data_IF_798131857585
#
_entry.id   IF_798131857585
#
_cell.length_a   1.000
_cell.length_b   1.000
_cell.length_c   1.000
_cell.angle_alpha   90.00
_cell.angle_beta   90.00
_cell.angle_gamma   90.00
#
_symmetry.space_group_name_H-M   'P 1'
#
loop_
_entity.id
_entity.type
_entity.pdbx_description
1 polymer ?
#
# COMPACT_ATOMS: atom_id res chain seq x y z
N UNK A 1 5.68 -5.84 -6.71
CA UNK A 1 4.34 -6.51 -6.62
C UNK A 1 3.56 -6.26 -5.36
N UNK A 2 4.11 -6.15 -4.46
CA UNK A 2 3.64 -5.92 -3.38
C UNK A 2 2.23 -4.38 -3.35
N UNK A 3 3.24 -3.46 -3.87
CA UNK A 3 2.30 -2.18 -3.75
C UNK A 3 1.29 -2.11 -4.65
N UNK A 4 1.65 -2.44 -5.93
CA UNK A 4 0.26 -2.98 -6.96
C UNK A 4 -0.77 -3.76 -6.25
N UNK A 5 -0.61 -4.45 -5.66
CA UNK A 5 -1.82 -5.24 -5.07
C UNK A 5 -2.17 -4.50 -3.62
N UNK A 6 -1.72 -3.60 -2.65
CA UNK A 6 -2.64 -2.54 -1.97
C UNK A 6 -3.32 -1.56 -2.72
N UNK A 7 -2.36 -0.91 -3.42
CA UNK A 7 -3.13 -0.02 -4.51
C UNK A 7 -4.13 -0.36 -4.90
N UNK A 8 -4.47 -1.71 -5.61
CA UNK A 8 -5.66 -2.19 -6.20
C UNK A 8 -6.55 -2.25 -5.86
N UNK A 9 -6.27 -2.95 -4.34
CA UNK A 9 -7.46 -2.98 -3.39
C UNK A 9 -7.54 -1.80 -2.92
N UNK A 10 -6.86 -0.76 -2.85
CA UNK A 10 -7.39 0.63 -2.21
C UNK A 10 -8.15 0.99 -3.08
N UNK A 11 -8.02 0.93 -4.43
CA UNK A 11 -8.54 1.90 -5.71
C UNK A 11 -10.01 1.37 -5.81
N UNK A 12 -9.98 -0.40 -5.49
CA UNK A 12 -11.19 -1.33 -5.83
C UNK A 12 -12.46 -1.24 -4.52
N UNK A 13 -12.10 -0.73 -3.66
CA UNK A 13 -12.05 -1.03 -2.07
C UNK A 13 -12.59 -2.71 -1.83
N UNK A 14 -11.93 -3.30 -2.31
CA UNK A 14 -11.70 -5.25 -2.32
C UNK A 14 -10.83 -5.68 -2.64
N UNK A 15 -10.08 -7.24 -1.46
CA UNK A 15 -9.20 -7.68 -2.06
C UNK A 15 -9.65 -8.40 -3.01
N UNK A 16 -10.51 -8.61 -3.76
CA UNK A 16 -10.93 -9.40 -4.72
C UNK A 16 -10.57 -9.31 -6.52
N UNK A 17 -9.96 -9.87 -7.34
CA UNK A 17 -10.25 -9.09 -8.53
C UNK A 17 -11.72 -9.59 -9.32
N UNK A 18 -12.43 -8.77 -9.92
CA UNK A 18 -13.72 -8.39 -10.65
C UNK A 18 -13.95 -9.76 -11.02
N UNK A 19 -15.13 -9.65 -10.77
CA UNK A 19 -15.58 -11.40 -11.05
C UNK A 19 -14.89 -12.48 -10.33
N UNK A 20 -14.09 -11.91 -9.12
CA UNK A 20 -13.90 -13.06 -8.13
C UNK A 20 -12.45 -13.90 -8.18
N UNK A 21 -11.96 -13.82 -9.63
CA UNK A 21 -10.70 -15.15 -10.20
C UNK A 21 -10.11 -14.18 -11.20
N UNK A 22 -8.90 -14.03 -10.98
CA UNK A 22 -7.83 -14.01 -11.96
C UNK A 22 -7.43 -15.38 -12.95
N UNK A 23 -7.72 -15.33 -14.23
CA UNK A 23 -6.93 -16.58 -14.45
C UNK A 23 -5.85 -16.11 -15.63
N UNK A 24 -5.00 -16.55 -15.73
CA UNK A 24 -3.85 -16.80 -17.30
C UNK A 24 -3.50 -18.42 -17.43
N UNK A 25 -3.77 -18.57 -19.00
CA UNK A 25 -2.93 -19.55 -19.42
C UNK A 25 -1.59 -19.52 -19.55
N UNK A 26 -1.22 -20.70 -19.76
CA UNK A 26 0.41 -21.22 -19.45
C UNK A 26 0.03 -22.51 -20.82
N UNK A 27 0.54 -21.86 -22.03
CA UNK A 27 0.12 -23.39 -22.95
C UNK A 27 1.28 -24.29 -23.07
N UNK A 28 1.03 -25.97 -23.13
CA UNK A 28 1.95 -26.79 -22.84
C UNK A 28 3.47 -26.56 -23.93
N UNK A 29 4.78 -26.25 -23.79
CA UNK A 29 6.09 -26.18 -24.17
C UNK A 29 5.80 -24.60 -25.06
N UNK A 30 4.90 -23.86 -24.11
CA UNK A 30 4.96 -22.41 -25.32
C UNK A 30 5.40 -21.38 -24.15
N UNK A 31 5.00 -21.11 -22.73
CA UNK A 31 5.00 -20.37 -21.94
C UNK A 31 6.51 -20.03 -21.32
N UNK A 32 7.32 -21.03 -21.09
CA UNK A 32 8.38 -20.36 -20.26
C UNK A 32 9.51 -20.23 -21.33
N UNK A 33 10.28 -18.85 -21.26
CA UNK A 33 10.83 -18.24 -22.32
C UNK A 33 12.54 -19.22 -22.17
N UNK A 34 13.15 -19.91 -21.46
CA UNK A 34 14.45 -19.97 -21.29
C UNK A 34 14.07 -21.89 -21.56
N UNK A 35 13.23 -22.63 -21.61
CA UNK A 35 12.98 -23.74 -21.50
C UNK A 35 11.30 -24.09 -22.24
N UNK A 36 11.22 -25.49 -22.63
CA UNK A 36 10.01 -26.07 -22.73
C UNK A 36 9.36 -26.58 -21.86
N UNK A 37 8.59 -25.11 -21.46
CA UNK A 37 7.62 -25.72 -20.37
C UNK A 37 6.08 -24.77 -20.79
N UNK A 38 4.98 -25.13 -19.48
CA UNK A 38 4.83 -26.55 -18.92
C UNK A 38 4.84 -27.74 -19.77
N UNK A 39 5.01 -29.16 -19.19
CA UNK A 39 4.81 -29.98 -19.99
C UNK A 39 3.05 -30.43 -20.17
N UNK A 40 1.84 -29.43 -19.35
CA UNK A 40 1.18 -29.79 -20.21
C UNK A 40 0.12 -28.06 -20.10
N UNK A 41 -1.30 -27.87 -20.44
CA UNK A 41 -1.45 -26.62 -20.26
C UNK A 41 -1.73 -26.53 -18.63
N UNK A 42 -1.01 -25.39 -18.41
CA UNK A 42 -1.42 -24.63 -16.85
C UNK A 42 -2.54 -24.17 -17.12
N UNK A 43 -3.17 -23.40 -15.97
CA UNK A 43 -4.25 -22.63 -16.15
C UNK A 43 -3.97 -21.93 -14.52
N UNK A 44 -2.98 -20.71 -14.27
CA UNK A 44 -2.95 -20.13 -13.28
C UNK A 44 -3.83 -19.43 -12.75
N UNK A 45 -4.04 -19.25 -11.50
CA UNK A 45 -5.59 -18.85 -10.94
C UNK A 45 -5.17 -18.34 -9.75
N UNK A 46 -5.75 -16.91 -9.30
CA UNK A 46 -5.71 -15.70 -7.97
C UNK A 46 -7.33 -15.44 -7.60
N UNK A 47 -7.22 -15.54 -6.56
CA UNK A 47 -8.76 -14.93 -5.94
C UNK A 47 -8.33 -13.48 -5.79
N UNK A 48 -7.29 -13.26 -5.17
CA UNK A 48 -6.85 -11.64 -4.82
C UNK A 48 -5.76 -10.94 -5.62
N UNK A 49 -5.76 -9.80 -5.48
CA UNK A 49 -4.41 -9.50 -5.71
C UNK A 49 -2.98 -9.70 -5.12
N UNK A 50 -3.30 -9.84 -3.70
CA UNK A 50 -2.08 -10.30 -3.03
C UNK A 50 -1.94 -11.76 -3.83
N UNK A 51 -2.74 -12.62 -3.95
CA UNK A 51 -2.53 -14.06 -3.86
C UNK A 51 -1.53 -14.04 -5.40
N UNK A 52 -1.43 -12.92 -6.40
CA UNK A 52 -1.00 -12.47 -7.70
C UNK A 52 0.57 -12.34 -6.97
N UNK A 53 0.44 -11.13 -6.21
CA UNK A 53 1.95 -10.40 -5.65
C UNK A 53 2.52 -11.54 -5.18
N UNK A 54 1.61 -12.59 -4.25
CA UNK A 54 3.21 -13.63 -3.38
C UNK A 54 3.31 -14.71 -4.45
N UNK A 55 2.69 -15.01 -5.29
CA UNK A 55 3.00 -16.06 -6.19
C UNK A 55 4.38 -14.82 -7.39
N UNK A 56 4.52 -13.84 -7.60
CA UNK A 56 5.33 -13.09 -8.37
C UNK A 56 6.47 -13.25 -7.55
N UNK A 57 6.24 -12.67 -6.13
CA UNK A 57 7.17 -12.34 -5.49
C UNK A 57 8.17 -14.15 -5.02
N UNK A 58 7.22 -14.95 -4.85
CA UNK A 58 7.80 -16.64 -5.07
C UNK A 58 8.42 -17.29 -6.23
N UNK A 59 7.90 -16.59 -7.60
CA UNK A 59 8.70 -16.83 -8.57
C UNK A 59 10.41 -16.23 -8.94
N UNK A 60 10.31 -15.05 -8.31
CA UNK A 60 12.25 -14.87 -8.28
C UNK A 60 12.96 -15.80 -7.62
N UNK A 61 12.59 -16.59 -6.29
CA UNK A 61 13.22 -17.43 -5.95
C UNK A 61 13.62 -18.65 -6.83
N UNK A 62 11.96 -19.23 -6.84
CA UNK A 62 11.71 -20.56 -7.94
C UNK A 62 12.92 -19.62 -9.18
N UNK A 63 13.04 -18.45 -9.38
CA UNK A 63 14.07 -18.67 -10.69
C UNK A 63 15.13 -18.65 -10.68
N UNK A 64 15.62 -18.35 -9.36
CA UNK A 64 17.37 -18.43 -8.96
C UNK A 64 17.61 -17.14 -8.76
N UNK A 65 17.07 -16.23 -8.71
CA UNK A 65 17.49 -14.60 -8.87
C UNK A 65 16.90 -13.78 -8.02
N UNK A 66 16.42 -14.10 -6.98
CA UNK A 66 16.49 -13.27 -5.43
C UNK A 66 16.73 -14.55 -4.55
N UNK A 67 17.67 -14.54 -3.39
CA UNK A 67 17.73 -15.66 -2.18
C UNK A 67 16.56 -14.83 -1.32
N UNK A 68 16.17 -16.22 -0.15
CA UNK A 68 14.76 -15.73 0.71
C UNK A 68 14.89 -14.53 1.77
N UNK A 69 15.91 -14.33 1.87
CA UNK A 69 16.03 -13.20 3.04
C UNK A 69 15.42 -11.46 2.28
N UNK A 70 15.36 -11.74 0.98
CA UNK A 70 14.99 -10.49 0.28
C UNK A 70 13.29 -10.32 0.36
N UNK A 71 12.44 -11.38 0.32
CA UNK A 71 11.20 -11.65 0.21
C UNK A 71 10.71 -10.68 1.33
N UNK A 72 10.77 -11.15 2.25
CA UNK A 72 10.27 -10.40 3.45
C UNK A 72 10.22 -9.19 3.86
N UNK A 73 11.68 -8.56 3.88
CA UNK A 73 11.90 -7.15 3.61
C UNK A 73 11.19 -6.47 2.73
N UNK A 74 10.95 -7.21 1.72
CA UNK A 74 10.46 -6.47 0.64
C UNK A 74 9.32 -6.24 0.24
N UNK A 75 8.27 -6.94 0.92
CA UNK A 75 6.69 -7.30 0.91
C UNK A 75 6.61 -6.12 1.92
N UNK A 76 7.19 -5.76 2.93
CA UNK A 76 6.86 -5.15 3.89
C UNK A 76 7.13 -3.88 3.89
N UNK A 77 7.92 -3.26 2.92
CA UNK A 77 8.61 -1.87 2.28
C UNK A 77 7.23 -1.68 0.97
N UNK A 78 7.01 -3.01 0.11
CA UNK A 78 5.79 -2.93 -0.85
C UNK A 78 4.69 -2.28 -0.28
N UNK A 79 4.34 -2.79 0.85
CA UNK A 79 2.79 -2.30 1.68
C UNK A 79 3.27 -0.99 1.81
N UNK A 80 4.03 -0.52 2.54
CA UNK A 80 3.81 1.05 3.10
C UNK A 80 3.79 2.06 1.44
N UNK A 81 4.67 1.47 0.62
CA UNK A 81 5.04 2.14 -0.91
C UNK A 81 3.90 2.47 -1.34
N UNK A 82 2.78 1.39 -1.54
CA UNK A 82 2.00 1.23 -2.23
C UNK A 82 0.90 1.63 -1.45
N UNK A 83 0.80 1.63 -0.06
CA UNK A 83 -0.38 2.93 0.74
C UNK A 83 -0.24 4.10 0.82
N UNK A 84 0.96 4.61 0.85
CA UNK A 84 1.41 6.41 0.66
C UNK A 84 1.07 6.52 -0.33
N UNK A 85 1.70 5.71 -1.61
CA UNK A 85 1.38 6.88 -3.10
C UNK A 85 -0.01 6.48 -3.34
N UNK A 86 -0.94 5.84 -2.69
CA UNK A 86 -2.67 6.13 -2.97
C UNK A 86 -2.33 7.21 -2.53
N UNK A 87 -2.45 7.21 -1.22
CA UNK A 87 -2.81 8.20 -0.21
C UNK A 87 -2.44 9.97 -0.79
N UNK A 88 -1.22 10.46 -1.06
CA UNK A 88 -0.46 10.67 -1.59
C UNK A 88 -1.32 11.24 -3.43
N UNK A 89 -1.57 10.13 -3.84
CA UNK A 89 -2.20 10.67 -5.15
C UNK A 89 -3.54 11.15 -4.93
N UNK A 90 -4.29 10.89 -3.78
CA UNK A 90 -5.92 11.35 -3.43
C UNK A 90 -5.55 12.98 -3.48
N UNK A 91 -4.04 13.28 -2.17
CA UNK A 91 -3.73 14.81 -2.41
C UNK A 91 -3.76 15.52 -3.59
N UNK A 92 -3.37 14.79 -5.00
CA UNK A 92 -3.26 15.96 -6.14
C UNK A 92 -4.30 15.28 -6.84
N UNK A 93 -5.02 14.61 -6.51
CA UNK A 93 -6.22 14.51 -7.54
C UNK A 93 -7.76 14.95 -6.79
N UNK A 94 -7.85 15.55 -5.24
CA UNK A 94 -8.07 16.14 -4.35
C UNK A 94 -8.24 17.17 -3.80
N UNK A 95 -7.14 18.12 -4.63
CA UNK A 95 -6.30 19.37 -3.96
C UNK A 95 -7.01 20.28 -3.29
N UNK A 96 -8.57 20.64 -3.53
CA UNK A 96 -9.12 21.33 -2.38
C UNK A 96 -9.96 20.82 -1.11
N UNK A 97 -9.26 19.85 -0.88
CA UNK A 97 -9.35 18.46 0.55
C UNK A 97 -8.18 18.53 1.08
N UNK A 98 -6.96 18.83 0.07
CA UNK A 98 -5.63 18.28 1.01
C UNK A 98 -5.15 19.69 1.51
N UNK A 99 -4.25 20.17 2.79
CA UNK A 99 -3.79 21.44 3.21
C UNK A 99 -2.82 21.49 2.38
N UNK A 100 -1.88 20.79 1.96
CA UNK A 100 -0.87 21.11 1.43
C UNK A 100 -1.21 21.72 -0.04
N UNK A 101 -2.25 21.57 -0.45
CA UNK A 101 -2.59 21.70 -1.70
C UNK A 101 -3.24 23.27 -1.72
N UNK A 102 -3.63 23.94 0.07
CA UNK A 102 -4.78 25.10 0.24
C UNK A 102 -6.07 24.60 0.22
N UNK A 103 -6.16 23.15 0.28
CA UNK A 103 -7.61 22.64 0.29
C UNK A 103 -7.74 22.61 1.64
N UNK A 104 -9.19 21.91 2.41
CA UNK A 104 -9.66 22.34 3.65
C UNK A 104 -9.07 20.92 4.82
N UNK A 105 -7.97 20.15 4.57
CA UNK A 105 -7.56 19.53 5.38
C UNK A 105 -8.35 18.51 5.55
N UNK A 106 -8.89 17.52 4.56
CA UNK A 106 -9.77 16.11 5.35
C UNK A 106 -8.92 15.32 4.58
N UNK A 107 -8.34 15.21 3.57
CA UNK A 107 -7.04 14.24 2.98
C UNK A 107 -6.15 14.84 3.77
N UNK A 108 -5.25 13.90 4.56
CA UNK A 108 -4.41 13.98 4.72
C UNK A 108 -2.90 13.91 4.07
N UNK A 109 -1.78 14.66 4.00
CA UNK A 109 -0.61 13.82 3.06
C UNK A 109 -0.40 12.35 4.21
N UNK A 110 0.37 11.69 2.98
CA UNK A 110 0.93 10.56 3.26
C UNK A 110 2.09 10.13 3.15
N UNK A 111 3.01 11.01 2.23
CA UNK A 111 5.05 10.83 2.28
C UNK A 111 5.46 11.17 3.53
N UNK A 112 5.12 11.79 4.87
CA UNK A 112 5.59 12.01 5.55
C UNK A 112 4.89 11.14 6.74
N UNK A 113 5.13 10.38 7.40
CA UNK A 113 4.38 10.21 8.74
C UNK A 113 4.47 11.16 9.95
N UNK A 114 3.25 11.27 10.40
CA UNK A 114 2.47 12.48 10.68
C UNK A 114 2.56 13.87 10.65
N UNK A 115 2.89 13.99 9.21
CA UNK A 115 2.91 15.80 8.80
C UNK A 115 1.64 15.32 7.67
N UNK A 116 0.30 15.37 8.55
CA UNK A 116 -0.70 15.25 7.82
C UNK A 116 -1.44 16.84 6.74
N UNK A 117 -1.31 17.35 7.08
CA UNK A 117 -0.61 18.78 6.41
C UNK A 117 0.04 18.97 5.08
N UNK A 118 1.03 18.36 5.45
CA UNK A 118 1.89 18.45 4.33
C UNK A 118 3.15 19.63 4.27
N UNK A 119 2.90 20.11 5.67
CA UNK A 119 4.01 21.68 5.50
C UNK A 119 5.42 21.36 6.13
N UNK A 120 5.73 19.81 6.03
CA UNK A 120 6.98 19.41 6.18
C UNK A 120 7.85 19.47 8.11
N UNK A 121 6.64 19.75 8.90
CA UNK A 121 6.82 19.90 10.03
C UNK A 121 5.70 18.76 10.76
N UNK A 122 5.95 17.47 11.75
CA UNK A 122 5.11 17.07 12.58
C UNK A 122 4.73 18.26 14.15
N UNK A 123 3.63 18.66 14.08
CA UNK A 123 2.99 19.52 15.14
C UNK A 123 1.79 19.73 15.28
N UNK A 124 1.44 20.74 15.70
CA UNK A 124 0.04 20.79 16.36
C UNK A 124 -1.08 21.21 15.31
N UNK A 125 -0.51 21.54 14.30
CA UNK A 125 -1.88 21.37 13.10
C UNK A 125 -2.25 19.58 12.89
N UNK A 126 -0.95 19.24 12.47
CA UNK A 126 -1.53 17.56 12.54
C UNK A 126 -1.65 16.56 13.61
N UNK A 127 -1.96 17.09 15.01
CA UNK A 127 -2.52 16.53 16.29
C UNK A 127 -4.33 16.89 15.56
N UNK A 128 -4.48 18.30 15.79
CA UNK A 128 -5.59 18.69 15.22
C UNK A 128 -6.15 17.74 14.20
N UNK A 129 -5.73 17.37 12.94
CA UNK A 129 -5.87 16.82 12.15
C UNK A 129 -6.34 15.14 12.07
N UNK A 130 -5.33 14.74 13.12
CA UNK A 130 -5.38 13.60 13.82
C UNK A 130 -7.06 13.52 14.70
N UNK A 131 -7.09 14.31 15.22
CA UNK A 131 -8.53 13.67 16.06
C UNK A 131 -9.07 14.15 15.61
N UNK A 132 -9.30 14.69 14.13
CA UNK A 132 -10.76 14.65 13.17
C UNK A 132 -11.08 13.47 12.68
N UNK A 133 -9.86 12.51 12.73
CA UNK A 133 -9.87 11.14 12.42
C UNK A 133 -10.06 10.10 13.38
N UNK A 134 -9.97 10.44 14.33
CA UNK A 134 -10.11 9.84 15.86
C UNK A 134 -11.00 8.73 15.54
N UNK A 135 -11.41 7.38 16.00
CA UNK A 135 -12.52 6.27 15.94
C UNK A 135 -13.30 6.73 14.86
N UNK A 136 -12.78 7.05 13.21
CA UNK A 136 -13.47 6.79 11.80
C UNK A 136 -13.06 5.57 11.17
N UNK A 137 -14.19 5.02 10.50
CA UNK A 137 -13.79 3.51 10.14
C UNK A 137 -12.74 3.66 9.02
N UNK A 138 -12.41 4.64 8.59
CA UNK A 138 -11.35 5.50 7.73
C UNK A 138 -10.15 5.54 8.28
N UNK A 139 -9.00 4.57 8.53
CA UNK A 139 -7.92 5.61 8.98
C UNK A 139 -7.07 5.71 8.39
N UNK A 140 -6.58 5.77 7.12
CA UNK A 140 -5.99 6.47 5.84
C UNK A 140 -4.60 6.58 5.92
N UNK A 141 -3.38 7.69 6.28
CA UNK A 141 -2.31 7.73 6.63
C UNK A 141 -2.43 8.42 8.21
N UNK A 142 -3.77 8.39 8.99
CA UNK A 142 -3.81 8.68 10.32
C UNK A 142 -3.41 7.31 11.57
N UNK A 143 -3.20 6.13 10.20
CA UNK A 143 -2.78 4.69 11.45
C UNK A 143 -1.76 4.49 10.86
N UNK A 144 -0.93 5.22 12.22
CA UNK A 144 0.92 4.83 12.01
C UNK A 144 1.08 3.56 12.23
N UNK A 145 0.34 2.87 12.93
CA UNK A 145 0.84 1.68 13.67
C UNK A 145 0.33 0.18 12.65
N UNK A 146 -0.26 0.96 11.54
CA UNK A 146 -0.95 -0.03 10.54
C UNK A 146 -2.04 -0.99 10.73
N UNK A 147 -2.75 -0.75 12.19
CA UNK A 147 -3.40 -1.53 12.71
C UNK A 147 -5.49 -1.82 11.90
N UNK A 148 -4.95 -0.39 11.05
CA UNK A 148 -6.39 -0.15 10.15
C UNK A 148 -7.53 0.44 11.01
N UNK A 149 -7.00 1.20 11.93
CA UNK A 149 -7.68 1.85 12.89
C UNK A 149 -7.08 3.04 13.33
N UNK A 150 -7.84 3.99 13.72
CA UNK A 150 -7.25 5.57 14.23
C UNK A 150 -7.59 5.38 16.18
N UNK A 151 -6.68 5.27 16.70
CA UNK A 151 -6.67 5.09 18.19
C UNK A 151 -5.84 5.72 19.15
N UNK A 152 -5.68 5.22 20.26
CA UNK A 152 -4.31 6.03 21.03
C UNK A 152 -3.31 5.48 20.97
N UNK A 153 -2.98 4.14 20.00
CA UNK A 153 -1.90 3.74 19.87
C UNK A 153 -1.10 4.37 19.00
N UNK A 154 -1.99 4.83 17.47
CA UNK A 154 -1.32 5.66 16.78
C UNK A 154 -0.78 7.21 17.10
N UNK A 155 -2.27 7.46 18.20
CA UNK A 155 -1.67 8.42 18.99
C UNK A 155 0.03 9.05 19.57
N UNK A 156 -0.18 7.32 20.39
CA UNK A 156 1.42 6.97 21.08
C UNK A 156 2.31 7.36 19.94
N UNK A 157 2.38 6.11 18.76
CA UNK A 157 3.00 6.65 17.71
C UNK A 157 3.27 8.30 17.44
N UNK A 158 2.52 8.84 17.02
CA UNK A 158 2.15 10.19 16.65
C UNK A 158 2.96 11.30 17.15
N UNK A 159 2.98 10.92 18.94
CA UNK A 159 3.88 11.65 20.11
C UNK A 159 5.42 11.16 19.87
N UNK A 160 5.82 10.29 19.16
CA UNK A 160 7.34 10.03 18.98
C UNK A 160 7.88 10.58 17.81
N UNK A 161 6.65 11.31 16.96
CA UNK A 161 7.30 12.12 15.91
C UNK A 161 6.87 13.68 16.14
N UNK A 162 6.38 13.79 17.18
CA UNK A 162 6.33 15.46 17.40
C UNK A 162 7.18 16.23 17.32
N UNK A 163 7.60 17.50 17.18
CA UNK A 163 8.35 18.47 16.56
C UNK A 163 9.58 17.91 16.05
N UNK A 164 9.08 16.51 15.07
CA UNK A 164 10.50 16.36 13.99
C UNK A 164 10.46 17.30 12.58
N UNK A 165 10.44 17.26 11.71
CA UNK A 165 10.88 17.63 10.41
C UNK A 165 10.79 16.53 9.32
N UNK A 166 10.11 16.33 8.25
CA UNK A 166 10.49 15.76 7.02
C UNK A 166 11.26 16.43 6.42
N UNK A 167 12.75 15.35 6.46
CA UNK A 167 13.86 15.91 5.12
C UNK A 167 13.58 15.14 3.90
#
# INVERSE_FOLDING_TARGET
SRAAAELLELLTGSEYWPGGLAEWSAPMNQFLVFEDGPSVNVKLQWATFMDASNESALSRMWGGIHPPIDDAPGRRIGKHVGRHAFHYAETIVFPQWAEEFGGTGFLPDGDCAGDFNGDGAVGSADIVLFLTAYGEPWAGPYDLDDTDTVDAQDLLVFLTLYNLTCE
#
